data_IF_576620403894
#
_entry.id   IF_576620403894
#
_cell.length_a   1.000
_cell.length_b   1.000
_cell.length_c   1.000
_cell.angle_alpha   90.00
_cell.angle_beta   90.00
_cell.angle_gamma   90.00
#
_symmetry.space_group_name_H-M   'P 1'
#
loop_
_entity.id
_entity.type
_entity.pdbx_description
1 polymer ?
#
# COMPACT_ATOMS: atom_id res chain seq x y z
N UNK A 1 -15.57 -0.58 -5.61
CA UNK A 1 -14.80 0.46 -6.56
C UNK A 1 -14.19 -0.32 -7.45
N UNK A 2 -13.41 -1.36 -7.62
CA UNK A 2 -12.88 -1.47 -9.04
C UNK A 2 -13.68 -2.48 -9.84
N UNK A 3 -14.85 -3.60 -9.41
CA UNK A 3 -15.76 -3.74 -10.33
C UNK A 3 -16.82 -2.14 -11.13
N UNK A 4 -16.90 -1.74 -10.56
CA UNK A 4 -17.69 -0.12 -10.80
C UNK A 4 -16.83 0.49 -11.70
N UNK A 5 -15.61 0.75 -11.51
CA UNK A 5 -14.56 1.17 -12.80
C UNK A 5 -14.67 0.79 -13.51
N UNK A 6 -14.39 -0.76 -13.90
CA UNK A 6 -14.03 -1.71 -14.63
C UNK A 6 -15.42 -1.63 -15.86
N UNK A 7 -16.42 -2.03 -15.17
CA UNK A 7 -18.02 -1.65 -15.52
C UNK A 7 -18.28 -0.24 -16.65
N UNK A 8 -17.60 0.80 -15.73
CA UNK A 8 -17.74 2.21 -16.71
C UNK A 8 -17.13 2.24 -18.05
N UNK A 9 -15.64 1.29 -17.54
CA UNK A 9 -14.73 1.39 -18.56
C UNK A 9 -15.29 0.17 -19.71
N UNK A 10 -16.21 -0.34 -20.10
CA UNK A 10 -16.84 -1.20 -20.75
C UNK A 10 -15.59 -2.83 -20.78
N UNK A 11 -14.90 -2.72 -20.12
CA UNK A 11 -13.85 -3.22 -20.16
C UNK A 11 -13.97 -4.75 -19.78
N UNK A 12 -15.16 -4.80 -18.89
CA UNK A 12 -15.72 -6.66 -18.06
C UNK A 12 -14.40 -6.92 -17.15
N UNK A 13 -14.57 -8.08 -17.24
CA UNK A 13 -13.49 -8.82 -16.09
C UNK A 13 -12.34 -8.69 -16.62
N UNK A 14 -11.61 -8.19 -17.39
CA UNK A 14 -10.30 -7.92 -18.07
C UNK A 14 -10.16 -6.48 -17.21
N UNK A 15 -10.72 -5.85 -16.97
CA UNK A 15 -10.49 -4.42 -16.13
C UNK A 15 -10.47 -4.59 -15.07
N UNK A 16 -10.44 -5.72 -14.43
CA UNK A 16 -10.57 -5.67 -12.33
C UNK A 16 -9.12 -6.12 -12.69
N UNK A 17 -8.33 -7.42 -13.50
CA UNK A 17 -7.01 -7.26 -13.43
C UNK A 17 -5.61 -5.83 -13.42
N UNK A 18 -6.43 -5.45 -14.87
CA UNK A 18 -5.44 -3.84 -14.82
C UNK A 18 -5.99 -2.56 -13.62
N UNK A 19 -7.30 -2.78 -13.51
CA UNK A 19 -7.06 -1.26 -12.10
C UNK A 19 -6.24 -1.97 -10.96
N UNK A 20 -6.65 -3.19 -10.42
CA UNK A 20 -5.59 -3.20 -9.41
C UNK A 20 -4.28 -3.37 -9.92
N UNK A 21 -4.02 -3.59 -10.84
CA UNK A 21 -2.14 -3.70 -10.98
C UNK A 21 -1.74 -1.72 -10.89
N UNK A 22 -2.48 -1.28 -11.32
CA UNK A 22 -2.32 -0.05 -11.67
C UNK A 22 -2.19 0.99 -10.38
N UNK A 23 -3.32 0.49 -9.17
CA UNK A 23 -3.53 1.16 -7.88
C UNK A 23 -2.35 0.41 -7.34
N UNK A 24 -1.64 -0.77 -7.77
CA UNK A 24 -0.78 -1.23 -6.05
C UNK A 24 0.82 -1.15 -7.02
N UNK A 25 0.75 -0.77 -8.40
CA UNK A 25 2.38 -0.85 -8.70
C UNK A 25 3.43 0.12 -7.84
N UNK A 26 3.17 0.76 -7.18
CA UNK A 26 3.92 1.45 -6.46
C UNK A 26 4.23 0.42 -5.27
N UNK A 27 3.49 -0.06 -4.85
CA UNK A 27 3.06 -0.37 -3.60
C UNK A 27 3.82 -2.01 -4.00
N UNK A 28 4.26 -2.90 -5.05
CA UNK A 28 4.82 -3.94 -5.19
C UNK A 28 6.28 -3.38 -5.63
N UNK A 29 6.93 -2.46 -5.63
CA UNK A 29 7.34 -1.86 -5.75
C UNK A 29 8.55 -1.40 -4.56
N UNK A 30 7.77 -0.65 -3.37
CA UNK A 30 8.12 -0.38 -2.07
C UNK A 30 8.11 -1.57 -1.11
N UNK A 31 7.14 -2.51 -0.99
CA UNK A 31 7.13 -2.75 0.00
C UNK A 31 7.94 -4.00 0.15
N UNK A 32 8.87 -4.87 -0.81
CA UNK A 32 10.32 -5.47 -0.67
C UNK A 32 11.07 -4.45 0.32
N UNK A 33 10.55 -3.51 0.05
CA UNK A 33 12.49 -3.01 0.42
C UNK A 33 12.07 -2.25 2.22
N UNK A 34 10.77 -2.42 2.22
CA UNK A 34 10.70 -2.06 4.32
C UNK A 34 10.57 -3.24 5.24
N UNK A 35 11.04 -3.00 5.96
CA UNK A 35 11.55 -4.11 7.00
C UNK A 35 9.80 -3.99 7.58
N UNK A 36 9.30 -5.15 8.16
CA UNK A 36 8.34 -5.33 9.44
C UNK A 36 6.76 -4.86 8.53
N UNK A 37 7.12 -4.91 7.09
CA UNK A 37 5.94 -4.33 6.52
C UNK A 37 5.21 -6.35 6.71
N UNK A 38 3.55 -6.47 7.23
CA UNK A 38 2.75 -7.34 7.52
C UNK A 38 1.57 -7.23 6.77
N UNK A 39 0.75 -6.46 6.24
CA UNK A 39 0.23 -5.53 5.76
C UNK A 39 -0.33 -4.65 4.99
N UNK A 40 -0.74 -4.35 3.86
CA UNK A 40 -1.41 -3.53 2.56
C UNK A 40 -2.96 -3.36 2.76
N UNK A 41 -3.27 -2.27 3.32
CA UNK A 41 -4.39 -1.65 3.24
C UNK A 41 -5.06 -0.65 1.91
N UNK A 42 -5.88 -1.36 1.30
CA UNK A 42 -6.49 -0.80 0.21
C UNK A 42 -8.02 -1.37 0.23
N UNK A 43 -8.39 0.57 -0.06
CA UNK A 43 -9.66 0.95 0.01
C UNK A 43 -10.39 1.26 -1.46
N UNK A 44 -11.71 1.51 -1.15
CA UNK A 44 -12.31 2.83 -2.15
C UNK A 44 -11.73 3.89 -2.79
N UNK A 45 -10.95 5.11 -1.43
CA UNK A 45 -10.24 6.27 -1.71
C UNK A 45 -9.06 5.79 -2.41
N UNK A 46 -8.01 5.15 -2.07
CA UNK A 46 -7.23 4.42 -2.92
C UNK A 46 -7.39 3.90 -4.23
N UNK A 47 -8.60 3.76 -4.29
CA UNK A 47 -9.04 2.66 -6.13
C UNK A 47 -9.41 4.38 -6.56
N UNK A 48 -10.04 5.02 -5.62
CA UNK A 48 -10.15 6.51 -6.54
C UNK A 48 -8.96 7.81 -6.73
N UNK A 49 -7.93 7.15 -6.14
CA UNK A 49 -6.59 8.46 -6.43
C UNK A 49 -6.72 8.99 -5.25
N UNK A 50 -7.49 9.53 -4.20
CA UNK A 50 -8.02 10.07 -3.76
C UNK A 50 -6.65 10.54 -2.35
N UNK A 51 -5.89 8.66 -2.49
CA UNK A 51 -5.24 8.63 -1.09
C UNK A 51 -4.00 7.35 -1.90
N UNK A 52 -3.30 7.61 -1.28
CA UNK A 52 -2.24 6.41 -1.55
C UNK A 52 -2.87 5.01 -0.79
N UNK A 53 -2.67 3.84 -1.19
CA UNK A 53 -2.25 2.64 -0.04
C UNK A 53 -1.42 2.85 0.94
N UNK A 54 -1.31 1.79 2.19
CA UNK A 54 -1.22 2.16 3.04
C UNK A 54 -0.61 1.30 4.06
N UNK A 55 0.36 1.00 4.43
CA UNK A 55 1.68 -0.08 5.11
C UNK A 55 1.22 -0.25 6.25
N UNK A 56 1.14 -1.27 7.04
CA UNK A 56 0.76 -1.49 8.29
C UNK A 56 2.27 -2.46 9.14
N UNK A 57 2.83 -1.62 9.68
CA UNK A 57 4.45 -2.09 10.38
C UNK A 57 3.99 -2.47 12.16
N UNK A 58 3.30 -2.28 12.51
CA UNK A 58 3.21 -2.72 14.20
C UNK A 58 2.54 -4.06 14.30
N UNK A 59 3.07 -5.02 14.73
CA UNK A 59 2.85 -6.32 14.99
C UNK A 59 1.04 -6.11 15.32
N UNK A 60 0.82 -5.57 16.66
CA UNK A 60 -0.32 -5.38 17.24
C UNK A 60 -1.21 -4.34 16.36
N UNK A 61 -0.78 -3.79 14.91
CA UNK A 61 -1.88 -3.18 14.04
C UNK A 61 -2.38 -4.31 13.10
N UNK A 62 -4.09 -4.35 13.73
CA UNK A 62 -4.71 -5.29 12.62
C UNK A 62 -5.21 -4.08 11.88
N UNK A 63 -5.83 -4.91 11.27
CA UNK A 63 -6.97 -4.15 9.72
C UNK A 63 -7.78 -3.43 10.33
N UNK A 64 -8.57 -4.47 11.38
CA UNK A 64 -10.07 -4.19 12.60
C UNK A 64 -9.38 -2.46 13.69
N UNK A 65 -8.28 -2.56 13.91
CA UNK A 65 -7.85 -1.77 14.60
C UNK A 65 -7.26 -0.44 14.01
N UNK A 66 -7.27 -0.77 12.39
CA UNK A 66 -6.61 0.47 11.89
C UNK A 66 -7.81 0.80 11.49
N UNK A 67 -8.73 0.65 10.87
CA UNK A 67 -9.98 0.85 10.47
C UNK A 67 -10.82 1.72 11.88
N UNK A 68 -11.00 1.22 12.88
CA UNK A 68 -11.48 2.32 14.25
C UNK A 68 -10.80 3.43 14.35
N UNK A 69 -9.37 3.28 14.05
CA UNK A 69 -8.28 4.42 14.25
C UNK A 69 -8.99 5.49 13.55
N UNK A 70 -9.06 5.15 12.30
CA UNK A 70 -9.50 5.59 10.78
C UNK A 70 -11.13 6.70 11.10
N UNK A 71 -11.55 5.56 11.18
CA UNK A 71 -13.27 6.18 11.83
C UNK A 71 -13.33 7.32 12.86
N UNK A 72 -12.55 6.74 14.28
CA UNK A 72 -12.54 7.62 15.04
C UNK A 72 -11.68 9.34 14.45
N UNK A 73 -11.19 9.68 13.31
CA UNK A 73 -10.10 10.49 12.88
C UNK A 73 -8.88 10.72 13.91
N UNK A 74 -8.33 9.82 14.31
CA UNK A 74 -7.59 9.50 15.24
C UNK A 74 -5.72 9.37 14.29
N UNK A 75 -4.84 10.32 14.19
CA UNK A 75 -3.44 10.31 13.45
C UNK A 75 -3.04 8.76 14.40
N UNK A 76 -2.75 8.14 13.10
CA UNK A 76 -2.30 6.86 13.21
C UNK A 76 -0.76 6.72 13.16
N UNK A 77 0.01 7.76 13.27
CA UNK A 77 1.47 8.26 14.04
C UNK A 77 2.37 6.72 13.09
N UNK A 78 3.68 6.58 13.15
CA UNK A 78 4.58 5.74 12.62
C UNK A 78 4.08 4.22 12.31
N UNK A 79 3.37 3.93 12.66
CA UNK A 79 2.45 2.50 12.57
C UNK A 79 2.14 2.37 11.45
N UNK A 80 1.64 3.30 10.89
CA UNK A 80 0.85 3.40 9.33
C UNK A 80 1.61 4.01 8.57
N UNK A 81 2.39 4.09 7.56
CA UNK A 81 3.12 4.22 6.26
C UNK A 81 2.59 4.45 4.94
N UNK A 82 2.06 5.70 4.62
CA UNK A 82 1.77 5.64 3.13
C UNK A 82 2.89 5.29 2.07
N UNK A 83 2.16 4.05 1.06
CA UNK A 83 3.21 3.71 -0.27
C UNK A 83 3.35 4.91 -0.72
N UNK A 84 5.00 5.41 -1.03
CA UNK A 84 5.58 6.77 -1.48
C UNK A 84 6.25 6.41 -1.73
N UNK A 85 6.80 6.51 -2.85
CA UNK A 85 8.36 6.34 -3.86
C UNK A 85 8.80 7.91 -3.79
N UNK A 86 9.41 8.33 -2.44
CA UNK A 86 10.71 9.46 -2.41
C UNK A 86 11.80 8.91 -2.44
N UNK A 87 12.11 8.83 -3.21
CA UNK A 87 13.31 8.42 -4.23
C UNK A 87 14.82 8.87 -2.86
N UNK A 88 14.56 10.19 -2.15
CA UNK A 88 14.96 11.01 -1.29
C UNK A 88 15.42 10.49 -0.78
N UNK A 89 15.06 9.26 -0.23
CA UNK A 89 15.08 8.41 1.00
C UNK A 89 15.22 7.20 1.29
N UNK A 90 15.99 6.32 -0.31
CA UNK A 90 16.40 4.94 -0.28
C UNK A 90 17.56 5.39 0.61
N UNK A 91 18.00 4.93 1.76
CA UNK A 91 19.14 4.54 2.53
C UNK A 91 19.47 3.17 1.88
N UNK A 92 20.62 3.89 0.70
CA UNK A 92 21.17 2.28 -0.38
C UNK A 92 22.61 1.51 0.44
N UNK A 93 22.31 2.18 1.93
CA UNK A 93 23.54 1.84 2.66
C UNK A 93 23.85 0.48 3.48
N UNK A 94 22.47 -0.52 2.81
CA UNK A 94 22.34 -2.11 4.00
C UNK A 94 22.25 -2.65 2.88
N UNK A 95 22.78 -2.23 1.27
CA UNK A 95 22.92 -3.34 0.43
C UNK A 95 24.54 -4.31 0.34
N UNK A 96 25.18 -4.08 1.01
CA UNK A 96 26.71 -5.14 1.91
C UNK A 96 26.14 -5.57 2.33
N UNK A 97 26.44 -6.80 2.27
CA UNK A 97 27.29 -8.19 3.43
C UNK A 97 25.87 -9.56 3.28
N UNK A 98 25.52 -9.61 1.74
CA UNK A 98 25.36 -10.85 1.77
C UNK A 98 26.59 -11.71 0.71
N UNK A 99 27.43 -11.76 2.56
CA UNK A 99 28.53 -12.82 1.75
C UNK A 99 28.94 -14.14 0.73
N UNK A 100 29.61 -14.01 -0.32
CA UNK A 100 30.09 -14.93 -1.01
C UNK A 100 30.77 -16.39 0.26
N UNK A 101 30.28 -17.18 0.35
CA UNK A 101 30.77 -18.56 0.54
C UNK A 101 30.57 -19.50 -0.27
#
# INVERSE_FOLDING_TARGET
EIAKTAFLRGTGARGLRSITENVLMETMFVVPSIPDVHTVYLDAAAVRGERKPVMLKDPDMTVEKYEALVKQGKSVGDAVVPVDINIDHLDISEADDAEVA
#
